data_IF_187375070721
#
_entry.id   IF_187375070721
#
_cell.length_a   1.000
_cell.length_b   1.000
_cell.length_c   1.000
_cell.angle_alpha   90.00
_cell.angle_beta   90.00
_cell.angle_gamma   90.00
#
_symmetry.space_group_name_H-M   'P 1'
#
loop_
_entity.id
_entity.type
_entity.pdbx_description
1 polymer ?
#
# COMPACT_ATOMS: atom_id res chain seq x y z
N UNK A 1 12.45 4.21 -11.28
CA UNK A 1 12.87 3.78 -9.84
C UNK A 1 14.11 2.40 -10.52
N UNK A 2 15.07 2.20 -9.05
CA UNK A 2 15.42 0.72 -9.73
C UNK A 2 15.92 0.12 -8.29
N UNK A 3 15.88 -1.19 -8.49
CA UNK A 3 16.17 -1.82 -7.19
C UNK A 3 17.72 -2.82 -7.62
N UNK A 4 18.96 -2.34 -7.01
CA UNK A 4 20.18 -2.51 -6.67
C UNK A 4 20.38 -3.56 -5.69
N UNK A 5 20.51 -4.87 -6.03
CA UNK A 5 21.43 -5.92 -5.25
C UNK A 5 22.82 -5.50 -5.20
N UNK A 6 23.11 -5.59 -4.18
CA UNK A 6 24.70 -4.61 -3.58
C UNK A 6 25.76 -6.07 -3.04
N UNK A 7 24.76 -7.03 -2.45
CA UNK A 7 25.53 -8.24 -1.98
C UNK A 7 24.51 -8.99 -1.38
N UNK A 8 24.42 -10.24 -1.73
CA UNK A 8 23.17 -11.72 -1.03
C UNK A 8 22.12 -11.10 -0.20
N UNK A 9 22.48 -10.15 0.74
CA UNK A 9 21.42 -10.06 1.52
C UNK A 9 21.15 -8.36 1.94
N UNK A 10 21.61 -7.63 1.12
CA UNK A 10 21.74 -6.02 0.67
C UNK A 10 21.23 -5.64 -0.64
N UNK A 11 20.05 -4.74 -0.16
CA UNK A 11 19.88 -4.04 -1.64
C UNK A 11 19.71 -2.79 -1.32
N UNK A 12 19.45 -1.90 -2.44
CA UNK A 12 18.71 -0.79 -2.44
C UNK A 12 17.76 -0.11 -3.23
N UNK A 13 17.16 0.64 -2.80
CA UNK A 13 15.98 1.10 -3.82
C UNK A 13 16.49 2.56 -4.00
N UNK A 14 16.56 2.94 -5.76
CA UNK A 14 17.28 4.42 -5.79
C UNK A 14 16.18 5.15 -7.00
N UNK A 15 16.01 6.21 -6.68
CA UNK A 15 15.08 7.27 -7.10
C UNK A 15 15.50 8.10 -8.50
N UNK A 16 15.21 7.88 -9.28
CA UNK A 16 16.14 8.36 -10.39
C UNK A 16 16.10 10.00 -10.36
N UNK A 17 15.43 10.60 -9.71
CA UNK A 17 15.54 11.88 -9.25
C UNK A 17 15.06 12.45 -7.46
N UNK A 18 15.99 13.46 -7.25
CA UNK A 18 15.60 13.95 -6.27
C UNK A 18 14.25 14.61 -6.24
N UNK A 19 13.28 14.75 -5.36
CA UNK A 19 11.99 15.72 -5.39
C UNK A 19 11.42 15.50 -4.03
N UNK A 20 10.66 16.45 -3.71
CA UNK A 20 10.09 16.36 -2.06
C UNK A 20 9.29 15.02 -1.79
N UNK A 21 8.42 14.47 -3.23
CA UNK A 21 8.16 13.39 -2.88
C UNK A 21 8.69 12.05 -2.50
N UNK A 22 9.90 12.08 -3.11
CA UNK A 22 11.09 11.32 -2.69
C UNK A 22 11.31 11.39 -1.77
N UNK A 23 11.53 12.51 -0.79
CA UNK A 23 12.18 12.98 0.81
C UNK A 23 10.56 12.10 2.17
N UNK A 24 9.49 12.70 0.98
CA UNK A 24 8.04 12.05 2.25
C UNK A 24 8.31 10.60 2.06
N UNK A 25 8.42 10.23 1.31
CA UNK A 25 8.04 8.64 0.96
C UNK A 25 9.27 8.00 2.08
N UNK A 26 10.80 8.33 1.72
CA UNK A 26 11.76 7.84 2.54
C UNK A 26 11.60 8.47 3.83
N UNK A 27 11.32 9.08 4.07
CA UNK A 27 11.11 9.75 5.60
C UNK A 27 10.16 8.97 6.11
N UNK A 28 9.10 8.80 5.62
CA UNK A 28 8.07 7.66 6.00
C UNK A 28 8.31 6.55 6.36
N UNK A 29 9.52 5.40 5.39
CA UNK A 29 9.84 4.29 5.54
C UNK A 29 10.65 4.28 6.45
N UNK A 30 11.16 5.06 6.51
CA UNK A 30 12.35 5.47 7.94
C UNK A 30 11.73 5.69 9.29
N UNK A 31 10.63 6.37 9.47
CA UNK A 31 10.18 6.29 10.79
C UNK A 31 8.94 4.82 11.04
N UNK A 32 8.47 4.42 10.03
CA UNK A 32 7.65 2.97 10.33
C UNK A 32 8.65 2.12 10.87
N UNK A 33 9.96 1.81 10.65
CA UNK A 33 10.64 0.81 10.67
C UNK A 33 10.81 -0.62 10.01
N UNK A 34 9.57 -0.41 9.20
CA UNK A 34 9.09 -2.12 8.59
C UNK A 34 10.51 -2.12 8.26
N UNK A 35 11.43 -1.55 6.88
CA UNK A 35 12.87 -2.19 6.60
C UNK A 35 13.52 -2.79 7.89
N UNK A 36 13.16 -2.42 9.09
CA UNK A 36 14.05 -3.02 10.32
C UNK A 36 15.39 -1.86 10.09
N UNK A 37 16.20 -2.54 11.76
CA UNK A 37 17.41 -1.85 11.97
C UNK A 37 18.55 -2.46 10.61
N UNK A 38 19.28 -1.13 10.52
CA UNK A 38 20.15 -1.14 9.69
C UNK A 38 20.05 -0.49 8.40
N UNK A 39 18.20 -0.24 8.20
CA UNK A 39 17.74 0.73 7.58
C UNK A 39 18.54 2.34 7.11
N UNK A 40 18.96 2.53 6.25
CA UNK A 40 20.00 3.78 5.70
C UNK A 40 19.52 4.54 4.43
N UNK A 41 19.02 5.75 4.90
CA UNK A 41 18.96 7.26 3.17
C UNK A 41 20.10 7.82 3.55
N UNK A 42 20.84 8.17 1.81
CA UNK A 42 21.19 8.60 1.57
C UNK A 42 20.72 9.99 1.52
N UNK A 43 22.03 10.90 1.84
CA UNK A 43 21.47 12.58 2.75
C UNK A 43 20.46 13.27 1.60
N UNK A 44 20.83 12.94 0.74
CA UNK A 44 19.83 13.71 -0.78
C UNK A 44 18.43 12.82 -1.25
N UNK A 45 18.21 11.88 -0.57
CA UNK A 45 16.98 11.13 -0.33
C UNK A 45 16.69 10.94 -1.82
N UNK A 46 17.50 10.48 -2.23
CA UNK A 46 17.55 9.44 -3.55
C UNK A 46 17.50 7.84 -3.51
N UNK A 47 18.23 7.50 -2.00
CA UNK A 47 18.29 5.91 -2.51
C UNK A 47 18.32 5.76 -0.52
N UNK A 48 17.38 4.85 -0.94
CA UNK A 48 17.01 3.92 0.70
C UNK A 48 18.36 2.27 0.96
N UNK A 49 18.87 2.08 1.53
CA UNK A 49 19.91 0.92 1.69
C UNK A 49 18.93 0.24 2.75
N UNK A 50 19.07 -1.17 2.41
CA UNK A 50 18.14 -2.01 3.74
C UNK A 50 18.72 -3.89 3.24
N UNK A 51 18.60 -5.10 4.40
CA UNK A 51 18.80 -6.10 4.71
C UNK A 51 17.60 -6.76 3.98
N UNK A 52 17.60 -7.66 3.32
CA UNK A 52 16.64 -8.51 3.01
C UNK A 52 17.18 -9.81 2.17
N UNK A 53 16.43 -10.96 1.97
CA UNK A 53 16.74 -12.39 1.52
C UNK A 53 15.96 -12.42 0.29
N UNK A 54 14.88 -11.86 -0.38
CA UNK A 54 14.65 -11.36 -1.86
C UNK A 54 13.52 -10.28 -2.15
N UNK A 55 13.77 -9.97 -3.25
CA UNK A 55 12.62 -8.27 -3.61
C UNK A 55 12.12 -8.97 -4.35
N UNK A 56 11.10 -8.15 -4.98
CA UNK A 56 9.92 -8.54 -5.60
C UNK A 56 8.42 -7.50 -5.42
N UNK A 57 7.76 -7.42 -6.84
CA UNK A 57 6.62 -6.88 -6.77
C UNK A 57 5.40 -7.86 -6.59
N UNK A 58 4.54 -7.34 -5.45
CA UNK A 58 3.52 -8.11 -5.74
C UNK A 58 3.00 -8.95 -6.60
N UNK A 59 2.75 -8.05 -7.73
CA UNK A 59 1.98 -8.75 -9.02
C UNK A 59 3.26 -9.85 -9.40
N UNK A 60 4.63 -10.01 -9.46
CA UNK A 60 5.33 -11.32 -9.60
C UNK A 60 4.81 -12.03 -8.89
N UNK A 61 5.09 -11.75 -7.59
CA UNK A 61 4.63 -12.72 -6.51
C UNK A 61 3.26 -13.61 -6.57
N UNK A 62 2.08 -12.73 -6.69
CA UNK A 62 0.86 -13.54 -7.02
C UNK A 62 1.02 -13.92 -8.27
N UNK A 63 1.63 -14.12 -9.59
CA UNK A 63 1.63 -14.67 -10.50
C UNK A 63 2.38 -15.87 -10.34
N UNK A 64 3.72 -15.79 -9.39
CA UNK A 64 4.37 -17.18 -9.42
C UNK A 64 3.27 -18.08 -8.34
N UNK A 65 2.93 -17.56 -7.25
CA UNK A 65 2.01 -18.39 -6.63
C UNK A 65 1.32 -19.56 -7.93
N UNK A 66 0.62 -18.29 -8.96
CA UNK A 66 -0.83 -18.63 -10.11
C UNK A 66 0.00 -20.23 -10.42
N UNK A 67 1.62 -19.81 -10.71
CA UNK A 67 2.55 -21.13 -11.50
C UNK A 67 2.42 -22.05 -10.63
N UNK A 68 2.61 -22.13 -9.21
CA UNK A 68 3.28 -22.50 -8.00
C UNK A 68 2.10 -23.86 -7.79
N UNK A 69 0.99 -23.08 -7.33
CA UNK A 69 0.40 -23.36 -6.34
C UNK A 69 -1.54 -23.77 -7.24
N UNK A 70 -1.49 -23.19 -8.12
CA UNK A 70 -2.72 -22.91 -9.23
C UNK A 70 -3.60 -22.03 -8.48
N UNK A 71 -2.72 -20.81 -7.57
CA UNK A 71 -3.95 -20.34 -7.05
C UNK A 71 -3.43 -18.82 -6.73
N UNK A 72 -3.81 -17.72 -7.16
CA UNK A 72 -3.44 -16.46 -7.47
C UNK A 72 -3.55 -15.29 -6.31
N UNK A 73 -3.45 -15.79 -4.91
CA UNK A 73 -3.82 -14.94 -3.66
C UNK A 73 -2.85 -15.34 -2.78
N UNK A 74 -2.42 -14.43 -2.04
CA UNK A 74 -1.78 -14.29 -0.31
C UNK A 74 -2.40 -15.46 0.83
N UNK A 75 -2.00 -15.78 1.58
CA UNK A 75 -2.85 -17.03 3.00
C UNK A 75 -3.15 -15.77 3.65
N UNK A 76 -3.89 -16.13 4.75
CA UNK A 76 -4.21 -15.13 5.80
C UNK A 76 -3.22 -14.61 6.42
N UNK A 77 -2.44 -14.96 6.87
CA UNK A 77 -0.91 -14.14 7.52
C UNK A 77 -0.30 -13.12 6.30
N UNK A 78 0.02 -13.85 5.23
CA UNK A 78 0.33 -12.22 4.21
C UNK A 78 -0.09 -11.40 3.88
N UNK A 79 -1.81 -11.87 4.19
CA UNK A 79 -2.64 -10.39 3.43
C UNK A 79 -2.88 -9.63 4.94
N UNK A 80 -2.45 -10.22 6.36
CA UNK A 80 -1.90 -9.29 7.80
C UNK A 80 -1.13 -8.70 7.30
N UNK A 81 0.02 -9.22 7.22
CA UNK A 81 1.36 -8.85 6.90
C UNK A 81 1.16 -7.45 6.00
N UNK A 82 0.51 -7.58 5.05
CA UNK A 82 0.27 -6.52 3.86
C UNK A 82 -1.14 -5.26 4.21
N UNK A 83 -1.59 -5.84 5.06
CA UNK A 83 -2.78 -4.89 5.68
C UNK A 83 -1.74 -3.58 6.71
N UNK A 84 -1.28 -4.83 7.79
CA UNK A 84 -0.48 -3.93 8.66
C UNK A 84 0.81 -3.25 8.04
N UNK A 85 1.53 -3.85 7.06
CA UNK A 85 2.74 -2.70 6.44
C UNK A 85 2.33 -2.05 6.20
N UNK A 86 0.99 -2.04 4.91
CA UNK A 86 1.19 -0.81 4.08
C UNK A 86 0.16 0.30 5.22
N UNK A 87 -0.65 0.03 6.14
CA UNK A 87 -1.00 0.74 6.99
C UNK A 87 0.03 1.39 8.02
N UNK A 88 0.80 0.96 8.21
CA UNK A 88 1.62 1.28 9.06
C UNK A 88 2.56 2.51 7.89
N UNK A 89 3.20 2.18 6.98
CA UNK A 89 3.19 3.43 6.30
C UNK A 89 2.11 4.51 5.83
N UNK A 90 1.17 4.33 5.29
CA UNK A 90 0.19 5.29 5.29
C UNK A 90 0.06 6.07 6.54
N UNK A 91 0.07 5.62 7.49
CA UNK A 91 0.19 6.24 9.39
C UNK A 91 1.20 7.45 9.00
N UNK A 92 2.47 6.90 8.52
CA UNK A 92 3.54 7.73 8.48
C UNK A 92 3.75 8.85 7.43
N UNK A 93 3.02 8.73 6.52
CA UNK A 93 2.80 9.50 5.36
C UNK A 93 1.79 10.60 5.88
N UNK A 94 0.41 9.98 6.44
CA UNK A 94 -0.53 10.93 7.56
C UNK A 94 0.41 12.13 8.33
N UNK A 95 1.48 11.27 9.13
CA UNK A 95 2.17 12.49 10.10
C UNK A 95 3.10 13.84 9.79
N UNK A 96 3.61 13.28 8.36
CA UNK A 96 3.81 14.52 7.01
C UNK A 96 3.02 14.85 5.92
N UNK A 97 1.72 14.88 6.39
CA UNK A 97 0.49 15.38 5.94
C UNK A 97 0.56 14.98 4.31
N UNK A 98 0.79 14.18 4.09
CA UNK A 98 0.79 13.16 2.81
C UNK A 98 -0.15 11.64 2.94
N UNK A 99 -0.66 11.50 1.68
CA UNK A 99 -1.10 9.57 1.37
C UNK A 99 -1.31 9.76 0.06
N UNK A 100 -1.67 8.56 -0.33
CA UNK A 100 -2.17 8.48 -1.30
C UNK A 100 -3.06 7.94 -1.72
N UNK A 101 -3.51 7.69 -2.75
CA UNK A 101 -5.28 7.74 -3.20
C UNK A 101 -5.49 6.39 -3.31
N UNK A 102 -4.74 5.59 -4.18
CA UNK A 102 -4.62 4.41 -4.84
C UNK A 102 -3.56 3.24 -4.37
N UNK A 103 -3.57 2.04 -4.80
CA UNK A 103 -2.32 1.50 -5.29
C UNK A 103 -2.53 0.43 -6.38
N UNK A 104 -1.51 0.04 -6.81
CA UNK A 104 -1.35 -0.72 -7.78
C UNK A 104 -0.17 -2.19 -7.56
N UNK A 105 -0.45 -3.19 -8.24
CA UNK A 105 0.75 -4.24 -7.49
C UNK A 105 1.78 -4.46 -8.10
N UNK A 106 2.17 -3.55 -9.43
CA UNK A 106 3.46 -3.71 -9.85
C UNK A 106 4.23 -2.29 -8.80
N UNK A 107 3.63 -1.62 -8.34
CA UNK A 107 4.40 -0.68 -7.72
C UNK A 107 4.17 -1.08 -5.81
N UNK A 108 3.57 -2.22 -5.05
CA UNK A 108 3.79 -2.82 -3.88
C UNK A 108 4.99 -3.81 -4.18
N UNK A 109 6.43 -3.16 -3.50
CA UNK A 109 7.37 -4.12 -3.25
C UNK A 109 6.90 -4.91 -2.09
N UNK A 110 7.39 -6.30 -2.31
CA UNK A 110 7.48 -7.74 -0.95
C UNK A 110 8.71 -8.12 -0.57
N UNK A 111 8.71 -6.84 -0.05
CA UNK A 111 10.35 -7.69 0.96
C UNK A 111 10.50 -8.69 1.76
N UNK A 112 10.97 -10.01 1.70
CA UNK A 112 11.40 -11.34 2.08
C UNK A 112 12.77 -10.75 3.34
N UNK A 113 12.03 -11.29 4.45
CA UNK A 113 13.61 -11.16 5.53
C UNK A 113 13.28 -12.00 7.12
N UNK A 114 14.12 -12.88 7.25
CA UNK A 114 13.60 -13.86 8.03
C UNK A 114 12.42 -14.63 8.51
N UNK A 115 12.04 -14.80 6.86
CA UNK A 115 10.82 -15.59 6.73
C UNK A 115 9.31 -15.09 7.02
N UNK A 116 9.45 -13.54 7.36
CA UNK A 116 8.61 -12.55 7.13
C UNK A 116 8.11 -11.91 5.58
N UNK A 117 7.46 -11.43 5.31
CA UNK A 117 6.90 -10.33 3.91
C UNK A 117 6.81 -8.89 4.67
N UNK A 118 7.64 -7.96 4.06
CA UNK A 118 6.48 -6.74 4.77
C UNK A 118 6.80 -6.11 2.76
N UNK A 119 5.31 -5.54 3.59
CA UNK A 119 4.66 -4.78 1.86
C UNK A 119 5.22 -3.14 1.82
N UNK A 120 5.66 -2.65 0.85
CA UNK A 120 5.80 -0.98 0.58
C UNK A 120 5.01 -0.48 -0.91
N UNK A 121 4.69 0.46 -0.70
CA UNK A 121 4.10 0.55 -1.77
C UNK A 121 5.39 2.21 -2.00
N UNK A 122 5.42 2.68 -3.43
CA UNK A 122 6.19 3.16 -3.95
C UNK A 122 6.22 4.02 -4.83
N UNK A 123 4.78 3.99 -5.29
CA UNK A 123 4.46 4.78 -6.43
C UNK A 123 4.49 6.25 -6.03
N UNK A 124 5.67 7.11 -6.47
CA UNK A 124 5.59 8.71 -6.04
C UNK A 124 4.57 9.47 -6.61
N UNK A 125 4.01 8.86 -7.74
CA UNK A 125 2.89 9.57 -8.69
C UNK A 125 1.80 9.88 -7.96
N UNK A 126 0.90 9.02 -7.26
CA UNK A 126 0.23 8.81 -6.26
C UNK A 126 0.16 9.44 -5.44
N UNK A 127 1.29 9.95 -4.80
CA UNK A 127 1.08 10.58 -3.58
C UNK A 127 0.46 12.17 -3.12
N UNK A 128 -0.43 12.12 -2.59
CA UNK A 128 -0.87 13.43 -2.23
C UNK A 128 -0.59 14.20 -1.08
N UNK A 129 -0.39 15.69 -1.16
CA UNK A 129 -0.39 16.33 -0.07
C UNK A 129 -1.99 16.21 0.75
N UNK A 130 -2.29 15.75 1.86
CA UNK A 130 -3.55 16.42 3.12
C UNK A 130 -3.28 17.73 3.35
N UNK A 131 -4.42 18.46 3.02
CA UNK A 131 -4.90 19.80 3.41
C UNK A 131 -6.28 19.67 3.98
N UNK A 132 -6.48 20.21 5.20
CA UNK A 132 -7.89 20.18 5.90
C UNK A 132 -8.07 18.71 5.66
N UNK A 133 -8.03 17.55 6.03
CA UNK A 133 -7.97 16.08 6.08
C UNK A 133 -8.76 15.70 4.41
N UNK A 134 -8.18 16.67 4.03
CA UNK A 134 -9.05 16.23 2.01
C UNK A 134 -7.41 16.20 1.50
N UNK A 135 -7.70 15.34 -0.03
CA UNK A 135 -6.91 15.75 -1.00
C UNK A 135 -7.34 16.31 -2.03
N UNK A 136 -7.13 17.13 -2.83
CA UNK A 136 -7.45 17.86 -4.35
C UNK A 136 -6.68 17.31 -4.93
N UNK A 137 -7.79 16.78 -6.38
CA UNK A 137 -7.23 16.70 -7.61
C UNK A 137 -7.49 17.57 -8.53
N UNK A 138 -6.45 18.28 -9.53
CA UNK A 138 -6.53 19.14 -9.93
C UNK A 138 -6.05 18.39 -11.36
N UNK A 139 -5.28 17.74 -11.74
CA UNK A 139 -5.71 17.17 -13.03
C UNK A 139 -6.24 15.43 -13.32
N UNK A 140 -6.69 15.45 -14.35
CA UNK A 140 -6.81 13.78 -14.50
C UNK A 140 -6.06 12.59 -14.37
N UNK A 141 -7.12 11.79 -14.27
CA UNK A 141 -6.27 11.04 -13.78
C UNK A 141 -7.01 9.57 -13.85
N UNK A 142 -7.14 7.71 -14.14
CA UNK A 142 -7.95 6.76 -14.44
C UNK A 142 -8.71 6.31 -13.09
N UNK A 143 -9.88 6.48 -13.61
CA UNK A 143 -11.02 6.16 -12.49
C UNK A 143 -11.57 4.37 -12.67
N UNK A 144 -10.66 4.03 -13.67
CA UNK A 144 -10.83 2.39 -14.10
C UNK A 144 -9.76 1.96 -12.97
N UNK A 145 -8.91 2.52 -11.92
CA UNK A 145 -7.81 1.89 -11.17
C UNK A 145 -8.73 0.72 -9.95
N UNK A 146 -8.39 -0.53 -9.70
CA UNK A 146 -9.21 -1.69 -9.32
C UNK A 146 -9.74 -0.71 -7.89
N UNK A 147 -8.67 -0.44 -7.32
CA UNK A 147 -9.24 -0.34 -5.46
C UNK A 147 -9.46 0.91 -5.31
N UNK A 148 -10.29 2.41 -6.05
CA UNK A 148 -10.69 2.99 -6.01
C UNK A 148 -11.48 2.88 -5.34
N UNK A 149 -11.64 4.49 -3.58
CA UNK A 149 -13.05 4.40 -2.89
C UNK A 149 -13.69 4.53 -3.92
N UNK A 150 -15.81 4.67 -3.64
CA UNK A 150 -16.24 5.01 -4.60
C UNK A 150 -16.44 6.79 -4.61
N UNK A 151 -16.03 7.21 -3.27
CA UNK A 151 -16.45 8.46 -3.61
C UNK A 151 -15.25 9.07 -4.45
N UNK A 152 -14.19 8.66 -5.20
CA UNK A 152 -13.23 8.93 -5.79
C UNK A 152 -13.54 8.99 -7.76
N UNK A 153 -14.34 7.76 -7.32
CA UNK A 153 -15.24 7.20 -8.71
C UNK A 153 -15.95 8.06 -8.95
N UNK A 154 -16.75 8.81 -8.13
CA UNK A 154 -17.96 9.94 -8.20
C UNK A 154 -17.62 10.73 -9.25
N UNK A 155 -16.31 11.11 -8.97
CA UNK A 155 -15.85 12.41 -9.25
C UNK A 155 -15.98 12.93 -10.83
N UNK A 156 -16.29 13.92 -11.11
CA UNK A 156 -17.11 14.47 -12.75
C UNK A 156 -16.23 15.80 -13.23
N UNK A 157 -15.95 16.49 -12.16
CA UNK A 157 -15.18 17.40 -12.32
C UNK A 157 -13.92 17.88 -11.69
N UNK A 158 -12.81 18.64 -12.13
CA UNK A 158 -11.48 19.34 -11.15
C UNK A 158 -11.63 20.59 -11.32
N UNK A 159 -11.58 21.59 -10.35
CA UNK A 159 -10.71 20.44 -9.35
C UNK A 159 -12.03 20.01 -8.37
N UNK A 160 -11.34 18.73 -7.51
CA UNK A 160 -12.15 18.12 -7.24
C UNK A 160 -11.11 17.34 -5.88
N UNK A 161 -12.04 17.33 -4.68
CA UNK A 161 -11.90 17.29 -2.85
C UNK A 161 -12.49 15.99 -2.47
N UNK A 162 -11.74 15.41 -2.01
CA UNK A 162 -11.85 14.14 -1.32
C UNK A 162 -11.00 14.17 -0.10
N UNK A 163 -12.17 12.81 1.31
CA UNK A 163 -11.24 12.77 2.32
C UNK A 163 -9.73 12.50 2.19
N UNK A 164 -8.96 12.27 2.98
CA UNK A 164 -7.69 11.56 3.01
C UNK A 164 -7.70 10.24 3.06
N UNK A 165 -8.83 9.97 4.19
CA UNK A 165 -9.15 8.39 4.39
C UNK A 165 -9.48 7.73 3.34
N UNK A 166 -10.04 8.35 1.96
CA UNK A 166 -9.96 7.06 1.02
C UNK A 166 -9.31 5.91 0.79
N UNK A 167 -7.84 6.61 1.25
CA UNK A 167 -6.96 5.08 0.80
C UNK A 167 -7.33 3.91 1.47
N UNK A 168 -7.66 4.63 3.08
CA UNK A 168 -7.71 3.09 3.59
C UNK A 168 -9.27 2.37 2.58
N UNK A 169 -10.11 2.52 1.86
CA UNK A 169 -11.08 1.95 1.28
C UNK A 169 -10.02 0.95 0.67
N UNK A 170 -9.50 2.06 -0.30
CA UNK A 170 -8.47 0.99 -1.47
C UNK A 170 -7.30 -0.38 -0.84
N UNK A 171 -7.28 0.13 0.57
CA UNK A 171 -6.41 -1.24 1.67
C UNK A 171 -6.86 -1.78 1.52
N UNK A 172 -8.40 -1.80 1.98
CA UNK A 172 -9.32 -2.72 2.24
C UNK A 172 -9.58 -3.44 0.59
N UNK A 173 -10.24 -3.06 0.01
CA UNK A 173 -10.14 -3.76 -1.22
C UNK A 173 -9.17 -4.42 -1.81
N UNK A 174 -7.79 -4.25 -1.62
CA UNK A 174 -6.66 -4.73 -2.09
C UNK A 174 -6.19 -6.09 -0.82
N UNK A 175 -6.83 -5.77 0.14
CA UNK A 175 -6.95 -7.02 0.84
C UNK A 175 -7.48 -8.21 0.42
N UNK A 176 -9.27 -7.94 0.19
CA UNK A 176 -9.86 -8.47 -0.19
C UNK A 176 -9.31 -9.50 -1.40
N UNK A 177 -9.01 -8.52 -2.52
CA UNK A 177 -8.40 -9.13 -3.93
C UNK A 177 -7.23 -10.23 -3.67
N UNK A 178 -6.62 -9.71 -2.56
CA UNK A 178 -5.14 -10.14 -1.78
C UNK A 178 -5.59 -11.97 -1.47
N UNK A 179 -6.66 -11.72 -0.76
CA UNK A 179 -7.42 -12.84 0.17
C UNK A 179 -7.86 -13.99 -1.25
N UNK A 180 -8.58 -13.19 -1.94
CA UNK A 180 -9.58 -13.93 -2.80
C UNK A 180 -9.58 -14.25 -4.26
N UNK A 181 -8.38 -13.60 -4.75
CA UNK A 181 -7.84 -13.68 -6.31
C UNK A 181 -9.17 -12.89 -7.35
N UNK A 182 -9.79 -11.96 -6.67
CA UNK A 182 -11.29 -11.52 -7.53
C UNK A 182 -11.51 -10.62 -6.99
N UNK A 183 -12.12 -9.47 -8.03
CA UNK A 183 -12.35 -7.84 -7.56
C UNK A 183 -13.65 -7.59 -8.47
N UNK A 184 -15.04 -8.34 -8.38
CA UNK A 184 -16.16 -7.71 -8.46
C UNK A 184 -17.19 -7.03 -7.24
N UNK A 185 -17.18 -5.88 -7.30
CA UNK A 185 -17.60 -4.77 -6.74
C UNK A 185 -19.22 -5.17 -5.82
N UNK A 186 -19.72 -6.10 -6.40
CA UNK A 186 -21.27 -7.00 -6.17
C UNK A 186 -20.73 -7.88 -5.23
N UNK A 187 -19.69 -8.73 -4.92
CA UNK A 187 -19.31 -9.47 -3.83
C UNK A 187 -18.75 -9.45 -2.89
N UNK A 188 -18.07 -8.43 -1.93
CA UNK A 188 -17.23 -7.86 -1.04
C UNK A 188 -18.15 -8.28 0.04
N UNK A 189 -18.77 -8.08 0.54
CA UNK A 189 -19.97 -8.61 1.43
C UNK A 189 -19.52 -10.47 1.49
N UNK A 190 -20.24 -11.58 0.57
CA UNK A 190 -20.05 -12.56 0.63
C UNK A 190 -18.59 -13.03 0.97
N UNK A 191 -17.32 -12.05 0.36
CA UNK A 191 -16.30 -12.65 0.61
C UNK A 191 -15.84 -12.58 2.27
N UNK A 192 -16.32 -11.41 2.54
CA UNK A 192 -15.91 -11.20 4.12
C UNK A 192 -16.32 -11.95 4.94
N UNK A 193 -17.82 -12.41 4.51
CA UNK A 193 -18.08 -13.86 5.39
C UNK A 193 -17.72 -14.93 5.63
N UNK A 194 -16.70 -15.42 4.52
CA UNK A 194 -15.54 -16.55 4.65
C UNK A 194 -14.95 -16.51 5.66
N UNK A 195 -14.20 -15.31 5.69
CA UNK A 195 -13.23 -14.35 6.88
C UNK A 195 -14.15 -14.20 8.37
N UNK A 196 -15.20 -14.27 8.22
CA UNK A 196 -15.94 -13.55 9.63
C UNK A 196 -15.56 -14.22 10.97
N UNK A 197 -15.76 -13.29 11.81
CA UNK A 197 -15.26 -13.39 13.22
C UNK A 197 -13.55 -13.42 13.35
N UNK A 198 -12.61 -13.05 12.13
CA UNK A 198 -11.47 -13.14 12.43
C UNK A 198 -11.04 -12.13 12.53
N UNK A 199 -9.41 -11.69 13.04
CA UNK A 199 -9.24 -10.86 13.29
C UNK A 199 -9.12 -9.85 12.10
N UNK A 200 -8.96 -10.20 11.08
CA UNK A 200 -8.42 -9.55 9.44
C UNK A 200 -9.74 -8.87 9.03
N UNK A 201 -10.82 -10.01 9.04
CA UNK A 201 -12.39 -9.58 8.81
C UNK A 201 -12.47 -7.88 9.78
N UNK A 202 -12.32 -7.87 11.14
CA UNK A 202 -12.61 -6.54 11.34
C UNK A 202 -12.33 -5.23 11.00
N UNK A 203 -10.73 -5.53 10.55
CA UNK A 203 -9.90 -4.81 10.08
C UNK A 203 -10.17 -4.22 8.61
N UNK A 204 -10.08 -5.12 7.83
CA UNK A 204 -11.07 -5.46 6.13
C UNK A 204 -12.27 -4.24 6.27
N UNK A 205 -13.30 -4.61 7.40
CA UNK A 205 -14.60 -4.57 7.34
C UNK A 205 -15.03 -2.74 7.64
N UNK A 206 -13.69 -2.23 8.71
CA UNK A 206 -13.36 -1.22 9.10
C UNK A 206 -12.62 -0.18 8.35
N UNK A 207 -11.55 -0.85 7.05
CA UNK A 207 -11.47 0.03 6.34
C UNK A 207 -12.63 0.37 5.58
N UNK A 208 -13.48 -0.46 4.53
CA UNK A 208 -14.03 -0.29 3.75
C UNK A 208 -15.71 0.25 4.55
N UNK A 209 -15.53 0.98 5.91
CA UNK A 209 -16.79 1.79 6.02
C UNK A 209 -17.41 2.79 5.33
N UNK A 210 -18.45 2.97 4.72
CA UNK A 210 -19.17 4.10 4.29
C UNK A 210 -18.96 5.21 4.59
N UNK A 211 -18.59 5.24 6.16
CA UNK A 211 -18.42 7.14 6.97
C UNK A 211 -16.99 7.02 6.70
N UNK A 212 -16.42 7.70 6.26
CA UNK A 212 -14.89 7.74 6.13
C UNK A 212 -14.74 7.90 7.54
N UNK A 213 -15.07 8.71 8.29
CA UNK A 213 -14.56 8.80 10.12
C UNK A 213 -14.33 7.56 10.89
N UNK A 214 -15.17 6.40 10.26
CA UNK A 214 -14.76 4.95 10.91
C UNK A 214 -13.55 4.47 10.56
N UNK A 215 -13.01 4.56 8.82
CA UNK A 215 -11.71 4.06 8.41
C UNK A 215 -11.15 4.55 9.40
N UNK A 216 -10.35 3.56 9.73
CA UNK A 216 -9.13 3.86 10.84
C UNK A 216 -8.19 2.36 10.72
N UNK A 217 -7.47 2.68 11.10
CA UNK A 217 -5.80 1.41 11.03
C UNK A 217 -5.75 1.41 12.63
N UNK A 218 -5.63 -0.53 13.17
CA UNK A 218 -5.38 -0.78 14.64
C UNK A 218 -3.64 -0.36 14.52
N UNK A 219 -3.29 0.34 15.31
CA UNK A 219 -1.96 0.22 15.61
C UNK A 219 -2.36 -0.39 16.97
N UNK A 220 -1.73 -2.08 16.92
CA UNK A 220 -1.87 -2.84 17.98
C UNK A 220 -0.52 -2.43 18.96
#
# INVERSE_FOLDING_TARGET
>A
MEIIEKGKYSYSIEFKNSNTKNQILLKALLQSKLLGAGTTITPNFNKINFNATNITTLETLLEKYKKERNIAKLNYDETSQLLNSLSSQIHHLENLNHTFFNFSLDKILVITKNSQKIFIHINIDDLMTIENKSITFITPFDLKLPFLDPEIKKLCTLPSKVNSKCIYYSLGCLGLYCLFSDFGENDHERKLEQIKYTKLYWEILRYMDKDFENRKPNFF
#
